data_IF_086476815135
#
_entry.id   IF_086476815135
#
_cell.length_a   1.000
_cell.length_b   1.000
_cell.length_c   1.000
_cell.angle_alpha   90.00
_cell.angle_beta   90.00
_cell.angle_gamma   90.00
#
_symmetry.space_group_name_H-M   'P 1'
#
loop_
_entity.id
_entity.type
_entity.pdbx_description
1 polymer ?
#
# COMPACT_ATOMS: atom_id res chain seq x y z
N UNK A 1 -1.40 9.01 6.09
CA UNK A 1 -2.83 9.03 6.34
C UNK A 1 -2.96 9.94 6.94
N UNK A 2 -3.88 11.70 7.14
CA UNK A 2 -3.82 12.09 7.90
C UNK A 2 -5.79 11.88 8.80
N UNK A 3 -5.29 11.11 9.99
CA UNK A 3 -6.01 11.38 11.22
C UNK A 3 -6.59 12.42 11.81
N UNK A 4 -7.70 12.79 11.00
CA UNK A 4 -8.09 14.15 11.62
C UNK A 4 -9.15 14.24 13.14
N UNK A 5 -9.32 13.30 13.87
CA UNK A 5 -9.78 13.44 15.21
C UNK A 5 -9.19 14.09 16.42
N UNK A 6 -7.93 14.25 16.47
CA UNK A 6 -7.07 14.64 17.40
C UNK A 6 -5.81 15.37 17.84
N UNK A 7 -5.30 15.92 15.73
CA UNK A 7 -4.58 16.73 15.56
C UNK A 7 -3.02 15.79 16.33
N UNK A 8 -3.10 14.75 16.96
CA UNK A 8 -1.88 14.21 17.36
C UNK A 8 -0.75 13.33 16.16
N UNK A 9 -0.12 13.52 16.02
CA UNK A 9 0.85 12.46 15.11
C UNK A 9 2.13 12.29 15.74
N UNK A 10 2.36 10.86 16.27
CA UNK A 10 3.19 10.30 15.96
C UNK A 10 4.31 9.77 15.03
N UNK A 11 5.58 9.67 15.18
CA UNK A 11 6.74 9.05 14.46
C UNK A 11 7.17 7.92 15.04
N UNK A 12 7.53 7.15 14.10
CA UNK A 12 8.38 5.87 14.22
C UNK A 12 9.53 5.71 13.29
N UNK A 13 10.36 5.29 13.45
CA UNK A 13 11.69 4.88 12.88
C UNK A 13 11.24 4.01 11.71
N UNK A 14 11.07 3.85 10.24
CA UNK A 14 10.79 2.87 9.36
C UNK A 14 12.66 2.00 9.54
N UNK A 15 12.81 0.34 9.19
CA UNK A 15 13.40 0.20 9.16
C UNK A 15 14.36 -0.28 7.56
N UNK A 16 15.38 -0.29 8.01
CA UNK A 16 16.09 0.82 6.75
C UNK A 16 16.06 -0.52 5.55
N UNK A 17 15.72 -1.77 6.02
CA UNK A 17 16.02 -3.51 5.42
C UNK A 17 14.55 -2.81 3.91
N UNK A 18 13.76 -2.60 4.76
CA UNK A 18 12.50 -1.79 3.50
C UNK A 18 12.92 -1.43 2.43
N UNK A 19 12.33 -1.43 1.33
CA UNK A 19 11.88 -0.84 -0.12
C UNK A 19 10.85 -0.05 -0.25
N UNK A 20 10.63 0.51 -0.94
CA UNK A 20 9.09 0.57 -1.20
C UNK A 20 9.26 0.73 -3.17
N UNK A 21 8.12 0.21 -3.71
CA UNK A 21 7.86 0.26 -5.02
C UNK A 21 6.69 0.84 -5.30
N UNK A 22 6.52 1.45 -6.25
CA UNK A 22 5.13 1.91 -6.73
C UNK A 22 5.01 1.47 -8.15
N UNK A 23 3.97 0.98 -8.63
CA UNK A 23 3.51 0.89 -10.05
C UNK A 23 2.38 1.90 -10.09
N UNK A 24 2.64 2.65 -11.44
CA UNK A 24 1.97 3.64 -11.89
C UNK A 24 0.96 3.46 -12.97
N UNK A 25 -0.35 2.70 -12.76
CA UNK A 25 -0.87 2.29 -14.28
C UNK A 25 -0.96 3.63 -15.68
N UNK A 26 -1.00 3.27 -16.49
CA UNK A 26 -1.26 4.29 -17.93
C UNK A 26 -2.79 4.69 -17.51
N UNK A 27 -3.52 4.15 -17.14
CA UNK A 27 -4.69 4.81 -16.73
C UNK A 27 -5.32 5.59 -15.96
N UNK A 28 -5.68 6.47 -15.63
CA UNK A 28 -6.12 7.64 -14.81
C UNK A 28 -7.38 7.05 -14.59
N UNK A 29 -7.61 7.39 -12.74
CA UNK A 29 -8.87 6.51 -12.36
C UNK A 29 -8.85 8.00 -11.74
N UNK A 30 -10.67 8.35 -11.38
CA UNK A 30 -11.41 9.13 -10.41
C UNK A 30 -11.16 8.90 -9.32
N UNK A 31 -10.60 9.55 -8.32
CA UNK A 31 -10.63 9.23 -7.19
C UNK A 31 -12.17 9.02 -6.11
N UNK A 32 -12.75 10.18 -6.84
CA UNK A 32 -14.59 10.14 -6.40
C UNK A 32 -15.07 8.60 -7.19
N UNK A 33 -14.78 7.90 -8.08
CA UNK A 33 -15.12 6.96 -8.28
C UNK A 33 -14.88 5.56 -7.64
N UNK A 34 -13.95 5.58 -7.29
CA UNK A 34 -13.40 4.45 -6.53
C UNK A 34 -13.65 4.62 -5.04
N UNK A 35 -14.26 5.83 -4.10
CA UNK A 35 -15.23 5.75 -3.03
C UNK A 35 -15.79 5.54 -3.17
N UNK A 36 -16.67 5.72 -4.36
CA UNK A 36 -18.60 5.09 -4.44
C UNK A 36 -18.61 3.52 -4.46
N UNK A 37 -17.44 3.33 -4.55
CA UNK A 37 -17.50 1.74 -4.41
C UNK A 37 -17.46 1.36 -3.47
N UNK A 38 -17.30 1.68 -2.07
CA UNK A 38 -17.32 1.25 -1.03
C UNK A 38 -18.46 0.82 -0.12
N UNK A 39 -18.66 -0.11 0.36
CA UNK A 39 -20.53 -0.77 0.81
C UNK A 39 -20.95 0.36 2.19
N UNK A 40 -21.58 0.87 2.63
CA UNK A 40 -21.85 1.72 3.40
C UNK A 40 -21.62 0.93 4.88
N UNK A 41 -22.13 -0.46 5.45
CA UNK A 41 -21.57 -1.56 5.70
C UNK A 41 -20.69 -2.53 5.91
N UNK A 42 -19.76 -2.75 6.47
CA UNK A 42 -18.93 -4.01 7.09
C UNK A 42 -19.01 -5.03 7.88
N UNK A 43 -18.55 -6.50 7.51
CA UNK A 43 -18.80 -7.12 8.61
C UNK A 43 -18.26 -6.56 10.02
N UNK A 44 -18.29 -7.12 10.89
CA UNK A 44 -17.79 -6.99 12.44
C UNK A 44 -15.81 -7.58 12.20
N UNK A 45 -16.09 -8.53 12.33
CA UNK A 45 -14.96 -9.35 11.50
C UNK A 45 -14.15 -8.86 10.70
N UNK A 46 -14.49 -8.41 9.69
CA UNK A 46 -13.55 -7.73 8.37
C UNK A 46 -13.06 -6.35 9.25
N UNK A 47 -13.87 -6.05 9.95
CA UNK A 47 -13.37 -3.96 11.14
C UNK A 47 -12.30 -4.59 11.58
N UNK A 48 -12.46 -6.06 12.34
CA UNK A 48 -11.44 -6.24 13.36
C UNK A 48 -10.47 -7.19 13.17
N UNK A 49 -10.25 -7.76 12.03
CA UNK A 49 -8.92 -8.20 11.09
C UNK A 49 -8.39 -7.33 10.73
N UNK A 50 -8.97 -5.70 10.26
CA UNK A 50 -8.35 -4.59 9.78
C UNK A 50 -7.99 -4.17 10.77
N UNK A 51 -8.46 -3.77 11.45
CA UNK A 51 -7.52 -3.45 12.55
C UNK A 51 -6.10 -3.90 13.48
N UNK A 52 -6.48 -4.62 13.34
CA UNK A 52 -5.24 -6.09 13.53
C UNK A 52 -4.07 -5.80 12.29
N UNK A 53 -4.66 -6.24 11.45
CA UNK A 53 -3.23 -5.73 10.40
C UNK A 53 -2.81 -4.21 10.35
N UNK A 54 -3.79 -3.11 10.42
CA UNK A 54 -3.12 -2.27 10.66
C UNK A 54 -2.08 -1.56 11.95
N UNK A 55 -2.44 -2.25 12.97
CA UNK A 55 -1.45 -2.43 13.78
C UNK A 55 -0.32 -2.90 13.94
N UNK A 56 -0.23 -4.76 12.85
CA UNK A 56 0.78 -5.41 12.91
C UNK A 56 1.56 -4.74 11.51
N UNK A 57 0.90 -3.70 10.82
CA UNK A 57 1.73 -2.77 9.85
C UNK A 57 3.22 -1.81 10.38
N UNK A 58 2.88 -0.89 11.37
CA UNK A 58 3.34 -0.57 12.44
C UNK A 58 4.75 -0.99 12.95
N UNK A 59 4.42 -2.44 13.71
CA UNK A 59 5.89 -3.20 13.90
C UNK A 59 6.07 -3.85 12.73
N UNK A 60 5.63 -3.63 11.89
CA UNK A 60 6.12 -4.40 10.81
C UNK A 60 7.32 -3.97 10.03
N UNK A 61 6.56 -2.42 9.93
CA UNK A 61 7.50 -1.41 9.34
C UNK A 61 8.66 -0.94 10.29
N UNK A 62 8.20 -0.99 11.38
CA UNK A 62 9.55 -0.11 12.60
C UNK A 62 10.84 -1.85 12.88
N UNK A 63 10.13 -2.55 12.86
CA UNK A 63 11.16 -4.08 13.59
C UNK A 63 11.34 -5.59 12.78
N UNK A 64 9.87 -5.90 12.21
CA UNK A 64 9.66 -6.82 11.34
C UNK A 64 9.12 -7.13 10.19
N UNK A 65 10.12 -6.93 8.83
CA UNK A 65 9.45 -6.75 7.91
C UNK A 65 8.79 -7.72 7.08
N UNK A 66 9.74 -9.02 7.58
CA UNK A 66 9.06 -10.08 7.19
C UNK A 66 7.19 -10.57 7.85
N UNK A 67 7.09 -9.64 8.38
CA UNK A 67 5.40 -9.65 8.68
C UNK A 67 4.51 -8.39 7.66
N UNK A 68 5.68 -8.15 6.70
CA UNK A 68 4.74 -6.95 5.81
C UNK A 68 3.33 -7.34 4.84
N UNK A 69 4.17 -9.11 4.55
CA UNK A 69 2.73 -9.23 3.95
C UNK A 69 1.42 -9.66 4.41
N UNK A 70 1.86 -10.25 6.09
CA UNK A 70 0.33 -10.30 6.41
C UNK A 70 -0.11 -8.76 6.89
N UNK A 71 0.55 -7.87 7.09
CA UNK A 71 0.74 -6.70 7.86
C UNK A 71 -0.42 -5.39 6.70
N UNK A 72 0.00 -6.11 5.46
CA UNK A 72 -0.61 -5.07 4.14
C UNK A 72 -1.70 -5.78 3.68
N UNK A 73 -2.75 -6.53 4.71
CA UNK A 73 -3.86 -7.02 4.03
C UNK A 73 -4.65 -6.38 4.66
N UNK A 74 -6.00 -6.14 3.19
CA UNK A 74 -6.84 -5.58 3.27
C UNK A 74 -8.53 -5.99 3.19
N UNK A 75 -9.06 -5.86 4.07
CA UNK A 75 -10.45 -6.27 3.87
C UNK A 75 -11.46 -5.23 3.99
N UNK A 76 -11.27 -3.91 3.72
CA UNK A 76 -12.05 -3.19 3.63
C UNK A 76 -12.34 -1.75 2.36
N UNK A 77 -11.41 -2.13 1.41
CA UNK A 77 -11.49 -1.55 0.35
C UNK A 77 -10.95 -1.99 -0.98
N UNK A 78 -9.50 -2.88 -1.05
CA UNK A 78 -9.36 -3.36 -2.27
C UNK A 78 -9.79 -4.37 -3.17
N UNK A 79 -10.71 -5.10 -2.45
CA UNK A 79 -11.92 -5.98 -2.75
C UNK A 79 -13.32 -4.97 -3.55
N UNK A 80 -14.12 -4.40 -3.13
CA UNK A 80 -14.88 -3.54 -3.43
C UNK A 80 -14.38 -2.71 -4.59
N UNK A 81 -13.50 -2.21 -4.51
CA UNK A 81 -12.61 -1.31 -5.93
C UNK A 81 -12.08 -2.45 -7.13
N UNK A 82 -11.59 -3.26 -7.40
CA UNK A 82 -11.91 -3.91 -8.48
C UNK A 82 -12.29 -3.72 -9.60
N UNK A 83 -13.35 -3.44 -9.79
CA UNK A 83 -14.18 -3.25 -10.91
C UNK A 83 -13.91 -1.75 -11.73
N UNK A 84 -13.46 -0.97 -10.64
CA UNK A 84 -12.81 0.40 -11.11
C UNK A 84 -11.39 0.51 -11.56
N UNK A 85 -10.35 -1.09 -11.11
CA UNK A 85 -9.33 -0.75 -11.58
C UNK A 85 -8.86 -2.48 -11.79
N UNK A 86 -9.26 -3.12 -12.84
CA UNK A 86 -9.10 -4.42 -12.87
C UNK A 86 -7.62 -5.03 -12.64
N UNK A 87 -6.52 -3.99 -13.98
CA UNK A 87 -5.21 -4.17 -13.81
C UNK A 87 -4.63 -4.04 -12.68
N UNK A 88 -4.76 -2.97 -12.10
CA UNK A 88 -3.79 -2.57 -10.89
C UNK A 88 -4.46 -3.92 -9.64
N UNK A 89 -5.79 -4.06 -9.68
CA UNK A 89 -6.65 -5.15 -9.10
C UNK A 89 -5.75 -6.99 -9.55
N UNK A 90 -5.20 -6.56 -10.39
CA UNK A 90 -4.79 -8.74 -11.02
C UNK A 90 -3.37 -8.30 -10.51
N UNK A 91 -2.84 -7.59 -11.13
CA UNK A 91 -1.29 -6.93 -10.46
C UNK A 91 -0.96 -7.52 -8.65
N UNK A 92 -1.77 -6.64 -8.27
CA UNK A 92 -1.88 -6.91 -6.81
C UNK A 92 -1.92 -8.43 -6.45
N UNK A 93 -2.95 -8.87 -6.80
CA UNK A 93 -3.15 -10.22 -6.60
C UNK A 93 -1.83 -11.53 -6.99
N UNK A 94 -1.78 -11.42 -8.50
CA UNK A 94 -0.43 -11.95 -8.88
C UNK A 94 0.82 -11.45 -7.70
N UNK A 95 1.10 -10.36 -7.19
CA UNK A 95 2.22 -10.09 -6.77
C UNK A 95 2.24 -11.15 -5.35
N UNK A 96 0.89 -10.79 -4.68
CA UNK A 96 0.52 -11.47 -3.32
C UNK A 96 0.52 -12.66 -3.61
N UNK A 97 0.38 -13.62 -4.59
CA UNK A 97 0.56 -14.65 -4.83
C UNK A 97 1.92 -15.38 -5.09
N UNK A 98 2.52 -14.45 -5.47
CA UNK A 98 4.10 -14.81 -5.43
C UNK A 98 4.39 -14.72 -3.83
N UNK A 99 3.86 -13.84 -2.74
CA UNK A 99 4.52 -14.02 -1.46
C UNK A 99 4.77 -12.44 -0.91
N UNK A 100 4.73 -11.49 -2.26
CA UNK A 100 5.36 -10.54 -2.30
C UNK A 100 3.81 -8.88 -1.40
N UNK A 101 4.73 -8.27 -0.73
CA UNK A 101 3.48 -7.20 0.69
C UNK A 101 2.83 -6.51 -0.49
N UNK A 102 2.04 -6.51 -1.83
CA UNK A 102 1.64 -5.62 -3.01
C UNK A 102 0.40 -5.23 -1.71
N UNK A 103 -0.16 -3.89 -2.56
CA UNK A 103 -1.43 -3.31 -1.73
C UNK A 103 -1.48 -2.13 -2.92
N UNK A 104 -2.71 -1.70 -2.95
CA UNK A 104 -3.38 -0.56 -3.64
C UNK A 104 -2.98 0.85 -3.16
N UNK A 105 -2.07 1.59 -3.44
CA UNK A 105 -2.03 2.92 -2.60
C UNK A 105 -2.90 3.64 -2.63
N UNK A 106 -3.76 3.85 -2.01
CA UNK A 106 -4.48 5.08 -1.30
C UNK A 106 -5.70 4.84 -1.90
N UNK A 107 -6.57 5.51 -2.74
CA UNK A 107 -7.60 5.36 -3.34
C UNK A 107 -7.59 3.90 -4.83
N UNK A 108 -6.08 4.06 -5.11
CA UNK A 108 -5.59 3.84 -6.12
C UNK A 108 -5.77 4.74 -7.51
N UNK A 109 -5.78 4.08 -8.52
CA UNK A 109 -5.13 2.86 -9.18
C UNK A 109 -3.80 2.52 -8.98
N UNK A 110 -2.51 3.28 -8.48
CA UNK A 110 -1.37 2.40 -7.88
C UNK A 110 -1.18 1.85 -7.25
N UNK A 111 -0.17 0.60 -7.38
CA UNK A 111 0.20 -0.66 -6.82
C UNK A 111 1.17 -0.45 -6.01
N UNK A 112 1.59 -0.33 -4.75
CA UNK A 112 2.50 -0.08 -3.56
C UNK A 112 2.81 -1.47 -3.66
N UNK A 113 4.11 -1.96 -3.32
CA UNK A 113 5.06 -3.11 -2.78
C UNK A 113 5.61 -2.56 -1.71
N UNK A 114 5.82 -3.15 -0.35
CA UNK A 114 6.81 -3.26 0.66
C UNK A 114 7.89 -4.17 0.47
N UNK A 115 9.18 -4.62 0.60
CA UNK A 115 10.17 -5.65 0.35
C UNK A 115 10.85 -5.43 1.29
N UNK A 116 11.89 -5.94 1.57
CA UNK A 116 13.02 -6.24 1.90
C UNK A 116 13.69 -7.42 1.56
N UNK A 117 13.84 -7.53 0.43
CA UNK A 117 14.15 -8.43 -0.34
C UNK A 117 15.63 -8.17 -1.29
N UNK A 118 15.93 -9.21 -1.93
CA UNK A 118 17.58 -8.96 -2.53
C UNK A 118 17.18 -8.04 -3.56
N UNK A 119 18.25 -7.69 -4.65
CA UNK A 119 18.21 -6.96 -5.98
C UNK A 119 17.73 -7.56 -6.90
N UNK A 120 17.51 -9.35 -6.91
CA UNK A 120 17.11 -9.86 -7.84
C UNK A 120 15.62 -10.34 -7.59
N UNK A 121 15.26 -10.26 -6.21
CA UNK A 121 13.77 -10.76 -6.08
C UNK A 121 12.81 -8.72 -6.68
N UNK A 122 14.07 -7.80 -6.08
CA UNK A 122 13.00 -6.61 -6.81
C UNK A 122 13.10 -6.61 -8.06
N UNK A 123 14.32 -6.96 -8.67
CA UNK A 123 13.96 -6.66 -10.81
C UNK A 123 12.95 -7.97 -10.96
N UNK A 124 12.38 -8.93 -10.04
CA UNK A 124 11.49 -10.07 -10.67
C UNK A 124 10.23 -8.87 -10.18
N UNK A 125 10.01 -8.58 -9.30
CA UNK A 125 8.54 -7.89 -8.87
C UNK A 125 8.28 -6.84 -10.13
N UNK A 126 9.30 -6.21 -10.47
CA UNK A 126 9.26 -5.13 -11.59
C UNK A 126 9.00 -5.70 -12.77
N UNK A 127 9.68 -7.10 -13.02
CA UNK A 127 9.11 -7.54 -14.33
C UNK A 127 7.56 -8.22 -14.36
N UNK A 128 7.11 -8.73 -13.12
CA UNK A 128 6.05 -8.95 -13.36
C UNK A 128 4.71 -7.92 -13.51
N UNK A 129 5.25 -6.59 -13.52
CA UNK A 129 4.60 -5.66 -13.48
C UNK A 129 4.03 -5.46 -14.89
N UNK A 130 5.06 -5.67 -15.77
CA UNK A 130 5.02 -5.44 -17.49
C UNK A 130 4.94 -3.96 -17.72
N UNK A 131 4.41 -3.95 -19.10
CA UNK A 131 4.33 -2.49 -19.68
C UNK A 131 3.40 -1.83 -19.48
N UNK A 132 2.63 -2.17 -18.69
CA UNK A 132 1.19 -1.52 -18.35
C UNK A 132 1.32 -0.78 -17.28
N UNK A 133 2.52 -0.90 -16.62
CA UNK A 133 2.74 0.19 -15.58
C UNK A 133 4.03 0.73 -15.70
N UNK A 134 4.12 1.80 -15.07
CA UNK A 134 5.48 2.54 -14.80
C UNK A 134 6.08 1.93 -13.51
N UNK A 135 7.16 1.64 -13.53
CA UNK A 135 7.71 1.35 -11.51
C UNK A 135 8.49 2.62 -11.27
N UNK A 136 8.44 2.79 -10.21
CA UNK A 136 9.15 3.95 -9.56
C UNK A 136 9.70 3.37 -8.31
N UNK A 137 10.96 3.45 -7.86
CA UNK A 137 11.65 2.85 -6.93
C UNK A 137 11.29 4.53 -5.80
N UNK A 138 10.78 4.33 -4.58
CA UNK A 138 10.40 5.52 -4.11
C UNK A 138 11.47 5.59 -2.27
N UNK A 139 12.52 6.36 -2.21
CA UNK A 139 13.03 6.39 -0.90
C UNK A 139 12.27 6.54 0.23
N UNK A 140 11.91 6.07 1.61
CA UNK A 140 11.61 6.29 2.85
C UNK A 140 11.93 7.41 3.93
N UNK A 141 11.18 8.31 3.77
CA UNK A 141 12.34 9.35 4.34
C UNK A 141 11.93 9.31 5.83
N UNK A 142 12.66 9.39 6.77
CA UNK A 142 12.93 9.46 8.22
C UNK A 142 11.89 10.50 8.99
N UNK A 143 12.16 11.96 7.97
CA UNK A 143 11.47 13.01 8.41
C UNK A 143 10.42 13.48 8.69
N UNK A 144 9.36 12.58 8.03
CA UNK A 144 8.29 12.68 7.83
C UNK A 144 7.29 13.82 7.13
N UNK A 145 6.59 14.84 7.41
CA UNK A 145 6.04 15.60 6.17
C UNK A 145 6.41 16.75 6.83
N UNK A 146 7.15 17.64 6.13
CA UNK A 146 7.51 19.77 6.69
C UNK A 146 6.96 19.91 5.80
N UNK A 147 6.38 21.27 6.64
CA UNK A 147 5.73 22.32 6.48
C UNK A 147 6.77 23.42 5.86
N UNK A 148 6.96 24.24 4.24
CA UNK A 148 7.97 25.01 4.25
C UNK A 148 6.47 26.67 4.22
N UNK A 149 6.79 27.40 4.43
CA UNK A 149 6.67 28.76 4.36
C UNK A 149 7.10 29.52 3.16
N UNK A 150 6.30 29.23 1.98
CA UNK A 150 6.83 29.30 0.87
C UNK A 150 6.29 31.49 0.93
N UNK A 151 7.50 31.89 0.90
CA UNK A 151 7.81 33.77 1.06
C UNK A 151 7.35 34.14 -0.46
#
# INVERSE_FOLDING_TARGET
MLFRSTGCAAGFAVDQRIRALLFVPKTQLATGKARKMLPETITHRDASINSGRAALLVHALSARPDLLFAATEDHLHQSYRREAMPRSYDLMKKLRGAGVAAMISGAGPSVLVLHSGTSAEHDDIVRTAGDHFTSMDLEITQDGASVSNAG
#
